data_IF_482124318819
#
_entry.id   IF_482124318819
#
_cell.length_a   1.000
_cell.length_b   1.000
_cell.length_c   1.000
_cell.angle_alpha   90.00
_cell.angle_beta   90.00
_cell.angle_gamma   90.00
#
_symmetry.space_group_name_H-M   'P 1'
#
loop_
_entity.id
_entity.type
_entity.pdbx_description
1 polymer ?
#
# COMPACT_ATOMS: atom_id res chain seq x y z
N UNK A 1 -12.83 2.89 -39.96
CA UNK A 1 -11.93 2.22 -39.20
C UNK A 1 -12.32 2.63 -37.78
N UNK A 2 -12.70 1.62 -36.52
CA UNK A 2 -13.33 2.00 -35.60
C UNK A 2 -12.18 2.07 -34.66
N UNK A 3 -11.33 3.16 -33.84
CA UNK A 3 -10.81 2.42 -32.46
C UNK A 3 -9.43 2.74 -31.77
N UNK A 4 -8.70 3.67 -32.49
CA UNK A 4 -7.39 4.30 -32.39
C UNK A 4 -7.34 5.19 -30.82
N UNK A 5 -7.74 4.43 -29.63
CA UNK A 5 -8.00 5.27 -28.43
C UNK A 5 -7.31 4.01 -27.71
N UNK A 6 -6.83 2.75 -28.25
CA UNK A 6 -6.02 2.02 -26.93
C UNK A 6 -4.26 2.46 -27.36
N UNK A 7 -3.98 2.88 -28.74
CA UNK A 7 -2.90 3.18 -29.03
C UNK A 7 -1.81 3.93 -28.34
N UNK A 8 -2.77 5.22 -27.67
CA UNK A 8 -1.96 6.34 -26.92
C UNK A 8 -2.73 6.47 -25.72
N UNK A 9 -2.96 5.25 -24.91
CA UNK A 9 -3.24 5.16 -23.33
C UNK A 9 -2.26 5.17 -22.63
N UNK A 10 -1.82 6.40 -22.43
CA UNK A 10 -0.54 6.81 -21.31
C UNK A 10 -0.73 7.80 -20.04
N UNK A 11 -0.07 7.43 -19.44
CA UNK A 11 0.15 8.47 -18.32
C UNK A 11 -0.33 7.46 -16.94
N UNK A 12 -0.93 7.71 -15.47
CA UNK A 12 -0.68 7.16 -14.59
C UNK A 12 -2.46 6.17 -14.80
N UNK A 13 -2.82 6.97 -15.09
CA UNK A 13 -4.38 5.98 -15.98
C UNK A 13 -4.36 5.02 -16.38
N UNK A 14 -2.99 4.66 -17.15
CA UNK A 14 -2.41 3.53 -17.83
C UNK A 14 -1.62 2.32 -16.67
N UNK A 15 -1.28 3.02 -15.78
CA UNK A 15 -0.54 1.99 -14.63
C UNK A 15 -1.17 1.50 -13.78
N UNK A 16 -2.63 1.72 -13.79
CA UNK A 16 -3.91 1.84 -12.98
C UNK A 16 -4.38 0.28 -13.32
N UNK A 17 -5.14 0.12 -14.48
CA UNK A 17 -5.69 -1.41 -15.05
C UNK A 17 -4.05 -2.38 -14.88
N UNK A 18 -2.86 -2.38 -15.87
CA UNK A 18 -2.01 -3.05 -15.46
C UNK A 18 -1.81 -3.62 -13.98
N UNK A 19 -1.52 -2.52 -13.18
CA UNK A 19 -1.77 -2.93 -11.85
C UNK A 19 -2.77 -3.88 -10.83
N UNK A 20 -3.70 -3.45 -11.64
CA UNK A 20 -5.21 -4.29 -11.58
C UNK A 20 -4.90 -5.80 -12.10
N UNK A 21 -4.41 -5.99 -13.40
CA UNK A 21 -4.44 -7.18 -13.99
C UNK A 21 -2.99 -8.30 -13.46
N UNK A 22 -1.88 -7.69 -12.48
CA UNK A 22 -1.04 -8.10 -11.70
C UNK A 22 -2.27 -8.66 -10.18
N UNK A 23 -2.55 -7.81 -9.86
CA UNK A 23 -3.09 -8.28 -8.56
C UNK A 23 -4.48 -9.42 -8.76
N UNK A 24 -4.73 -9.35 -10.19
CA UNK A 24 -5.98 -10.45 -10.83
C UNK A 24 -5.16 -11.84 -10.51
N UNK A 25 -3.87 -11.57 -11.46
CA UNK A 25 -2.62 -12.78 -11.46
C UNK A 25 -2.92 -13.36 -9.91
N UNK A 26 -2.23 -12.58 -9.44
CA UNK A 26 -2.09 -13.07 -7.55
C UNK A 26 -3.09 -13.61 -6.88
N UNK A 27 -4.27 -13.01 -7.30
CA UNK A 27 -5.36 -13.85 -6.58
C UNK A 27 -5.86 -14.94 -6.97
N UNK A 28 -5.20 -14.88 -8.54
CA UNK A 28 -5.78 -16.98 -8.99
C UNK A 28 -4.47 -17.64 -8.95
N UNK A 29 -3.44 -17.38 -8.73
CA UNK A 29 -2.42 -18.09 -7.98
C UNK A 29 -2.96 -18.39 -6.49
N UNK A 30 -3.19 -17.21 -5.98
CA UNK A 30 -3.14 -17.60 -4.35
C UNK A 30 -4.89 -16.94 -3.98
N UNK A 31 -6.02 -17.40 -3.86
CA UNK A 31 -7.22 -17.48 -3.65
C UNK A 31 -8.04 -16.92 -2.41
N UNK A 32 -6.52 -16.91 -1.20
CA UNK A 32 -6.49 -16.96 0.27
C UNK A 32 -5.67 -15.84 0.58
N UNK A 33 -5.11 -14.89 -0.62
CA UNK A 33 -4.28 -13.73 -0.24
C UNK A 33 -5.99 -12.48 0.32
N UNK A 34 -5.32 -11.80 1.27
CA UNK A 34 -6.28 -10.50 1.72
C UNK A 34 -5.71 -9.26 1.34
N UNK A 35 -6.55 -8.56 0.97
CA UNK A 35 -5.88 -6.93 0.56
C UNK A 35 -4.69 -6.43 0.95
N UNK A 36 -4.42 -6.62 2.27
CA UNK A 36 -2.82 -6.44 2.74
C UNK A 36 -2.29 -6.92 2.39
N UNK A 37 -2.51 -8.51 2.32
CA UNK A 37 -1.39 -9.49 1.59
C UNK A 37 -1.00 -9.16 0.32
N UNK A 38 -2.35 -8.74 -0.54
CA UNK A 38 -1.63 -8.06 -1.93
C UNK A 38 -0.84 -6.92 -1.97
N UNK A 39 -1.02 -6.12 -1.52
CA UNK A 39 -0.12 -4.81 -1.14
C UNK A 39 1.18 -4.81 -0.15
N UNK A 40 1.50 -6.22 0.30
CA UNK A 40 2.67 -6.29 0.71
C UNK A 40 3.36 -6.91 -0.45
N UNK A 41 2.72 -8.07 -0.93
CA UNK A 41 3.39 -8.23 -2.01
C UNK A 41 4.12 -7.91 -3.24
N UNK A 42 3.24 -6.67 -3.65
CA UNK A 42 3.75 -5.78 -4.47
C UNK A 42 4.38 -4.86 -4.04
N UNK A 43 5.04 -4.53 -2.79
CA UNK A 43 5.78 -3.40 -2.06
C UNK A 43 7.35 -4.79 -2.23
N UNK A 44 6.98 -5.50 -1.86
CA UNK A 44 8.56 -6.99 -1.32
C UNK A 44 8.98 -7.26 -2.93
N UNK A 45 8.05 -7.45 -4.12
CA UNK A 45 8.33 -7.79 -5.27
C UNK A 45 8.41 -6.96 -6.12
N UNK A 46 8.62 -5.11 -5.63
CA UNK A 46 8.46 -3.98 -6.62
C UNK A 46 10.34 -3.96 -7.07
N UNK A 47 10.46 -3.31 -8.27
CA UNK A 47 11.87 -3.48 -8.68
C UNK A 47 12.43 -1.68 -8.52
N UNK A 48 13.15 -1.71 -8.86
CA UNK A 48 14.12 -0.23 -8.34
C UNK A 48 14.98 -0.31 -9.15
N UNK A 49 14.35 1.04 -10.04
CA UNK A 49 15.02 1.73 -11.43
C UNK A 49 16.31 2.19 -10.77
N UNK A 50 17.99 2.11 -10.87
CA UNK A 50 19.38 3.00 -10.58
C UNK A 50 18.97 4.55 -10.93
N UNK A 51 18.24 4.30 -11.65
CA UNK A 51 18.03 6.28 -12.31
C UNK A 51 17.79 7.32 -10.99
N UNK A 52 17.08 6.36 -10.00
CA UNK A 52 16.13 7.02 -8.97
C UNK A 52 16.69 7.53 -7.46
N UNK A 53 17.13 7.86 -7.06
CA UNK A 53 17.38 8.32 -5.02
C UNK A 53 16.57 7.35 -4.49
N UNK A 54 16.24 6.60 -3.63
CA UNK A 54 15.28 5.52 -2.99
C UNK A 54 16.08 6.33 -1.43
N UNK A 55 14.99 5.94 -0.87
CA UNK A 55 14.79 6.41 0.99
C UNK A 55 14.49 4.85 1.72
N UNK A 56 14.95 4.66 2.71
CA UNK A 56 14.40 3.62 3.28
C UNK A 56 13.62 3.91 4.40
N UNK A 57 12.30 3.66 4.50
CA UNK A 57 11.01 3.68 5.44
C UNK A 57 11.50 3.12 7.25
N UNK A 58 10.75 3.70 7.94
CA UNK A 58 11.50 3.85 9.44
C UNK A 58 11.13 2.45 9.91
N UNK A 59 10.80 1.46 9.17
CA UNK A 59 10.75 0.29 9.43
C UNK A 59 11.23 -0.71 9.76
N UNK A 60 11.39 -1.90 10.92
CA UNK A 60 12.02 -2.55 11.49
C UNK A 60 11.87 -4.48 10.94
N UNK A 61 10.66 -4.26 9.90
CA UNK A 61 10.03 -5.63 9.49
C UNK A 61 11.24 -6.14 8.40
N UNK A 62 11.76 -5.88 8.00
CA UNK A 62 12.13 -6.05 6.54
C UNK A 62 13.48 -6.15 6.66
N UNK A 63 14.21 -7.22 6.99
CA UNK A 63 15.39 -7.99 7.04
C UNK A 63 16.36 -6.78 8.07
N UNK A 64 15.54 -6.96 9.26
CA UNK A 64 16.18 -6.01 10.38
C UNK A 64 16.06 -4.34 10.17
N UNK A 65 15.49 -3.39 9.02
CA UNK A 65 14.85 -2.61 8.95
C UNK A 65 14.08 -1.96 8.06
N UNK A 66 14.35 -1.09 7.12
CA UNK A 66 13.05 -0.96 6.38
C UNK A 66 13.28 -0.55 4.79
N UNK A 67 11.94 -0.86 3.84
CA UNK A 67 11.82 -0.90 2.67
C UNK A 67 12.40 0.24 1.95
N UNK A 68 12.94 -0.23 1.30
CA UNK A 68 13.53 1.20 0.21
C UNK A 68 11.78 1.68 -0.61
N UNK A 69 11.79 2.95 -0.58
CA UNK A 69 10.64 3.40 -1.23
C UNK A 69 11.19 5.30 -1.74
N UNK A 70 10.45 5.81 -2.90
CA UNK A 70 10.80 7.02 -3.96
C UNK A 70 9.31 7.34 -3.70
N UNK A 71 9.43 9.14 -3.59
CA UNK A 71 8.65 9.67 -3.98
C UNK A 71 7.32 9.50 -5.01
N UNK A 72 7.86 9.37 -5.81
CA UNK A 72 7.16 8.98 -7.56
C UNK A 72 7.28 7.80 -7.63
N UNK A 73 7.19 6.97 -7.26
CA UNK A 73 7.60 5.46 -7.55
C UNK A 73 6.98 4.38 -6.28
N UNK A 74 6.85 4.92 -4.87
CA UNK A 74 6.18 4.21 -3.95
C UNK A 74 7.72 3.40 -4.29
N UNK A 75 7.26 2.26 -3.23
CA UNK A 75 8.05 0.83 -3.36
C UNK A 75 8.74 -0.11 -4.66
N UNK A 76 8.39 0.97 -6.31
CA UNK A 76 9.47 0.54 -6.65
C UNK A 76 8.38 0.79 -7.99
N UNK A 77 8.66 -0.12 -9.40
CA UNK A 77 7.85 -0.65 -10.63
C UNK A 77 7.24 -2.02 -10.21
N UNK A 78 6.19 -2.46 -10.86
CA UNK A 78 5.19 -3.45 -10.28
C UNK A 78 6.16 -4.66 -11.30
N UNK A 79 6.61 -5.67 -10.85
CA UNK A 79 7.22 -7.09 -11.35
C UNK A 79 6.14 -8.15 -11.12
N UNK A 80 5.07 -8.54 -12.24
CA UNK A 80 4.45 -9.65 -12.23
C UNK A 80 4.78 -10.61 -12.08
N UNK A 81 5.57 -11.33 -12.12
CA UNK A 81 6.58 -12.49 -12.11
C UNK A 81 6.99 -12.56 -10.83
N UNK A 82 7.75 -11.57 -10.30
CA UNK A 82 8.28 -11.73 -8.78
C UNK A 82 7.00 -11.85 -8.04
N UNK A 83 5.82 -10.97 -7.98
CA UNK A 83 4.51 -11.00 -7.43
C UNK A 83 3.96 -12.08 -7.41
N UNK A 84 3.44 -12.93 -8.37
CA UNK A 84 3.07 -13.93 -8.31
C UNK A 84 3.25 -15.10 -8.17
N UNK A 85 4.85 -15.67 -8.00
CA UNK A 85 5.74 -16.32 -7.67
C UNK A 85 5.41 -16.09 -5.83
N UNK A 86 5.23 -14.88 -5.26
CA UNK A 86 5.65 -14.69 -3.82
C UNK A 86 4.26 -15.07 -3.53
N UNK A 87 2.92 -15.09 -4.38
CA UNK A 87 1.63 -14.75 -3.92
C UNK A 87 1.36 -16.28 -3.88
N UNK A 88 1.77 -17.32 -4.34
CA UNK A 88 1.91 -18.72 -4.73
C UNK A 88 2.62 -19.25 -3.28
N UNK A 89 3.32 -18.65 -3.08
CA UNK A 89 4.15 -19.46 -2.10
C UNK A 89 3.94 -18.62 -0.47
N UNK A 90 3.22 -17.65 -0.41
CA UNK A 90 2.32 -16.57 0.64
C UNK A 90 1.80 -17.29 1.66
N UNK A 91 2.20 -17.59 2.86
CA UNK A 91 1.29 -18.18 3.95
C UNK A 91 0.67 -17.07 4.85
N UNK A 92 0.89 -16.16 5.08
CA UNK A 92 0.42 -14.96 6.02
C UNK A 92 -1.09 -14.41 4.95
N UNK A 93 -1.88 -14.44 5.83
CA UNK A 93 -3.12 -14.04 5.34
C UNK A 93 -3.62 -12.85 6.39
N UNK A 94 -3.77 -11.36 6.03
CA UNK A 94 -4.19 -10.87 6.10
C UNK A 94 -5.12 -10.21 5.81
N UNK A 95 -6.24 -10.74 5.88
CA UNK A 95 -7.56 -10.11 5.21
C UNK A 95 -8.17 -8.79 5.91
N UNK A 96 -9.35 -8.84 5.67
CA UNK A 96 -10.16 -7.22 6.08
C UNK A 96 -9.93 -7.59 7.60
N UNK A 97 -10.67 -8.71 8.47
CA UNK A 97 -11.15 -8.85 9.58
C UNK A 97 -9.79 -8.42 10.43
N UNK A 98 -8.76 -8.21 9.80
CA UNK A 98 -7.15 -7.28 10.31
C UNK A 98 -7.15 -5.84 10.52
N UNK A 99 -8.49 -5.36 9.24
CA UNK A 99 -8.51 -4.07 9.43
C UNK A 99 -8.76 -3.15 10.49
N UNK A 100 -7.33 -2.79 11.47
CA UNK A 100 -8.72 -1.78 12.66
C UNK A 100 -8.72 -0.45 12.15
N UNK A 101 -9.72 0.32 12.23
CA UNK A 101 -10.42 1.30 12.11
C UNK A 101 -10.35 2.02 13.04
N UNK A 102 -9.35 3.53 13.02
CA UNK A 102 -9.37 4.57 13.81
C UNK A 102 -10.01 5.37 13.28
N UNK A 103 -11.17 6.20 13.70
CA UNK A 103 -11.25 7.34 13.63
C UNK A 103 -11.73 8.48 14.64
N UNK A 104 -11.21 9.59 14.38
CA UNK A 104 -11.24 10.79 15.15
C UNK A 104 -12.54 11.60 14.70
N UNK A 105 -13.58 12.01 15.26
CA UNK A 105 -14.45 12.65 14.52
C UNK A 105 -15.00 13.16 15.72
N UNK A 106 -14.65 14.75 16.09
CA UNK A 106 -15.33 15.81 16.85
C UNK A 106 -16.90 15.54 16.94
N UNK A 107 -17.64 14.61 17.69
CA UNK A 107 -18.88 15.22 18.37
C UNK A 107 -18.48 16.09 19.09
N UNK A 108 -18.76 17.34 18.68
CA UNK A 108 -18.77 18.19 20.09
C UNK A 108 -17.99 19.08 20.46
N UNK A 109 -16.66 19.33 20.11
CA UNK A 109 -15.53 20.17 20.40
C UNK A 109 -16.31 21.48 20.02
N UNK A 110 -17.04 22.29 21.16
CA UNK A 110 -17.57 23.52 21.21
C UNK A 110 -16.17 24.49 21.38
N UNK A 111 -15.11 24.38 21.07
CA UNK A 111 -13.79 25.18 21.66
C UNK A 111 -13.27 25.37 19.92
N UNK A 112 -13.27 26.91 19.64
CA UNK A 112 -11.88 27.32 19.22
C UNK A 112 -10.55 26.68 18.95
N UNK A 113 -9.97 26.35 18.01
CA UNK A 113 -8.28 25.82 18.09
C UNK A 113 -7.53 27.38 18.33
N UNK A 114 -7.05 27.14 19.41
CA UNK A 114 -6.31 28.30 19.82
C UNK A 114 -5.10 28.61 18.76
N UNK A 115 -5.02 30.06 18.86
CA UNK A 115 -3.85 30.54 18.09
C UNK A 115 -2.52 30.63 19.02
N UNK A 116 -1.86 29.72 18.57
CA UNK A 116 0.03 29.94 19.36
C UNK A 116 -0.13 29.77 20.55
N UNK A 117 -0.86 29.83 21.49
CA UNK A 117 -0.51 29.32 22.89
C UNK A 117 -1.46 28.28 23.98
N UNK A 118 -2.30 27.33 22.92
CA UNK A 118 -2.95 26.45 23.61
C UNK A 118 -3.01 24.88 22.91
N UNK A 119 -2.71 23.94 23.53
CA UNK A 119 -3.15 22.55 23.14
C UNK A 119 -3.91 21.73 23.43
N UNK A 120 -4.79 21.37 22.99
CA UNK A 120 -6.04 20.39 23.53
C UNK A 120 -5.09 18.60 23.16
N UNK A 121 -5.16 17.73 24.03
CA UNK A 121 -4.76 16.56 23.81
C UNK A 121 -5.62 15.69 24.58
N UNK A 122 -5.95 14.87 23.18
CA UNK A 122 -6.85 13.66 24.01
C UNK A 122 -6.16 11.95 23.63
N UNK A 123 -6.16 11.60 24.44
CA UNK A 123 -5.52 10.30 24.29
C UNK A 123 -6.51 8.96 23.97
N UNK A 124 -6.38 8.44 23.03
CA UNK A 124 -7.25 6.91 23.36
C UNK A 124 -6.55 5.92 23.23
N UNK A 125 -6.99 4.78 24.28
CA UNK A 125 -5.85 3.42 24.10
C UNK A 125 -6.69 2.92 23.22
N UNK A 126 -5.83 1.83 22.27
CA UNK A 126 -6.08 0.98 21.20
C UNK A 126 -5.90 -0.48 22.13
N UNK A 127 -6.77 -1.29 22.97
CA UNK A 127 -6.92 -2.91 23.37
C UNK A 127 -6.97 -3.59 22.03
N UNK A 128 -5.89 -4.14 21.72
CA UNK A 128 -5.77 -4.71 20.39
C UNK A 128 -5.66 -6.15 21.21
N UNK A 129 -7.06 -7.27 21.17
CA UNK A 129 -7.13 -8.41 21.57
C UNK A 129 -6.94 -9.52 20.91
N UNK A 130 -6.47 -8.85 19.68
CA UNK A 130 -5.45 -10.09 18.63
C UNK A 130 -4.13 -10.04 19.24
#
# INVERSE_FOLDING_TARGET
EPGSAYANFDGTSAAAPVVSGVAALMLEANPLLGYRDVQEILALSATHPDSLTWKTNAANNWNLGGMLFNDQLGFGLVDAYAAVQLADTWTQHDSAINEVVSSARAYNLQAAIPDGTGAYTRTFRIDSTL
#
